data_IF_986919353712
#
_entry.id   IF_986919353712
#
_cell.length_a   1.000
_cell.length_b   1.000
_cell.length_c   1.000
_cell.angle_alpha   90.00
_cell.angle_beta   90.00
_cell.angle_gamma   90.00
#
_symmetry.space_group_name_H-M   'P 1'
#
loop_
_entity.id
_entity.type
_entity.pdbx_description
1 polymer ?
#
# COMPACT_ATOMS: atom_id res chain seq x y z
N UNK A 1 0.47 -11.11 30.45
CA UNK A 1 -0.24 -9.75 29.73
C UNK A 1 -0.95 -9.76 28.95
N UNK A 2 -2.69 -9.57 29.00
CA UNK A 2 -3.51 -9.77 28.15
C UNK A 2 -3.36 -9.26 27.35
N UNK A 3 -4.40 -9.03 25.75
CA UNK A 3 -3.76 -8.72 25.07
C UNK A 3 -5.05 -7.34 24.85
N UNK A 4 -5.50 -7.16 25.30
CA UNK A 4 -6.24 -5.85 25.51
C UNK A 4 -5.64 -5.16 26.49
N UNK A 5 -4.51 -5.07 27.41
CA UNK A 5 -3.51 -4.09 28.22
C UNK A 5 -2.51 -3.81 27.04
N UNK A 6 -2.59 -4.24 25.95
CA UNK A 6 -1.25 -3.40 24.91
C UNK A 6 -1.46 -2.89 24.62
N UNK A 7 -1.41 -1.65 24.27
CA UNK A 7 -1.14 -0.59 23.23
C UNK A 7 -0.44 -0.91 21.91
N UNK A 8 -1.55 -1.33 21.26
CA UNK A 8 -0.82 -1.52 19.61
C UNK A 8 -0.44 -0.12 18.67
N UNK A 9 -1.68 0.73 19.78
CA UNK A 9 -1.32 2.32 18.54
C UNK A 9 -0.19 2.81 18.88
N UNK A 10 0.03 2.44 20.35
CA UNK A 10 2.05 3.30 21.20
C UNK A 10 3.06 2.31 20.10
N UNK A 11 2.56 0.81 20.05
CA UNK A 11 3.66 -0.01 19.63
C UNK A 11 3.90 0.31 17.96
N UNK A 12 3.04 0.90 17.41
CA UNK A 12 2.90 0.65 16.03
C UNK A 12 3.31 2.20 15.56
N UNK A 13 2.97 2.79 16.57
CA UNK A 13 3.73 4.52 16.57
C UNK A 13 5.25 4.48 16.65
N UNK A 14 5.82 4.02 17.69
CA UNK A 14 7.32 3.69 17.94
C UNK A 14 7.76 2.60 17.44
N UNK A 15 7.26 1.94 16.12
CA UNK A 15 7.84 1.14 15.19
C UNK A 15 7.93 2.08 13.83
N UNK A 16 7.05 2.82 13.67
CA UNK A 16 6.77 3.73 12.84
C UNK A 16 8.07 4.58 13.04
N UNK A 17 8.25 5.46 14.32
CA UNK A 17 9.76 6.38 14.72
C UNK A 17 11.14 5.72 14.07
N UNK A 18 11.21 4.35 14.63
CA UNK A 18 12.33 3.86 14.54
C UNK A 18 12.86 3.93 13.12
N UNK A 19 11.82 3.67 12.19
CA UNK A 19 12.61 4.05 10.92
C UNK A 19 12.74 5.11 10.54
N UNK A 20 13.09 6.30 11.22
CA UNK A 20 12.81 8.10 10.70
C UNK A 20 12.61 8.14 9.47
N UNK A 21 11.62 7.50 9.28
CA UNK A 21 9.96 7.62 8.31
C UNK A 21 9.69 8.93 8.51
N UNK A 22 10.27 10.04 7.68
CA UNK A 22 9.57 11.47 7.27
C UNK A 22 8.33 11.18 6.21
N UNK A 23 6.96 11.10 7.06
CA UNK A 23 6.16 10.76 5.88
C UNK A 23 6.65 11.64 4.07
N UNK A 24 6.57 11.33 3.53
CA UNK A 24 6.63 11.49 1.63
C UNK A 24 6.07 12.92 1.86
N UNK A 25 6.79 14.28 1.08
CA UNK A 25 6.30 15.21 1.02
C UNK A 25 5.62 14.64 -0.47
N UNK A 26 4.25 15.58 -1.06
CA UNK A 26 3.54 14.69 -2.12
C UNK A 26 4.38 15.21 -3.40
N UNK A 27 5.49 16.23 -3.61
CA UNK A 27 6.37 16.23 -4.63
C UNK A 27 6.86 14.81 -5.17
N UNK A 28 6.97 14.00 -3.84
CA UNK A 28 7.96 12.63 -4.11
C UNK A 28 7.39 12.17 -5.20
N UNK A 29 5.79 11.96 -4.58
CA UNK A 29 5.01 11.11 -5.50
C UNK A 29 4.28 11.72 -6.46
N UNK A 30 4.20 13.36 -6.79
CA UNK A 30 4.31 13.73 -8.16
C UNK A 30 4.84 13.88 -9.25
N UNK A 31 6.45 13.52 -8.33
CA UNK A 31 7.49 12.93 -9.83
C UNK A 31 7.79 11.50 -10.28
N UNK A 32 7.17 10.64 -9.52
CA UNK A 32 6.20 9.28 -9.59
C UNK A 32 5.26 8.67 -10.43
N UNK A 33 4.34 9.69 -10.41
CA UNK A 33 2.55 9.96 -11.28
C UNK A 33 2.76 9.14 -12.31
N UNK A 34 3.52 9.69 -13.35
CA UNK A 34 3.21 8.93 -14.46
C UNK A 34 3.93 7.38 -14.67
N UNK A 35 4.60 6.63 -13.85
CA UNK A 35 6.01 5.97 -13.83
C UNK A 35 4.67 4.99 -13.15
N UNK A 36 3.97 5.35 -12.23
CA UNK A 36 3.12 4.63 -11.77
C UNK A 36 1.88 4.37 -12.39
N UNK A 37 1.50 4.97 -13.10
CA UNK A 37 0.26 4.94 -14.03
C UNK A 37 0.73 3.39 -14.97
N UNK A 38 2.09 3.77 -15.81
CA UNK A 38 2.32 2.67 -16.50
C UNK A 38 2.21 1.20 -15.76
N UNK A 39 2.34 1.48 -14.29
CA UNK A 39 2.48 -0.22 -13.67
C UNK A 39 1.15 -0.65 -13.54
N UNK A 40 -0.33 0.49 -13.41
CA UNK A 40 -1.49 0.16 -13.69
C UNK A 40 -1.74 -0.56 -14.38
N UNK A 41 -1.30 0.27 -15.85
CA UNK A 41 -2.08 -0.48 -17.32
C UNK A 41 -1.06 -1.83 -17.76
N UNK A 42 -0.60 -2.05 -16.92
CA UNK A 42 0.19 -3.10 -17.13
C UNK A 42 -0.97 -4.29 -16.53
N UNK A 43 -1.19 -5.02 -18.09
CA UNK A 43 -1.79 -6.35 -17.71
C UNK A 43 -1.68 -7.45 -16.85
N UNK A 44 -0.18 -7.77 -16.66
CA UNK A 44 0.12 -8.75 -15.72
C UNK A 44 0.57 -8.02 -13.78
N UNK A 45 -0.32 -6.92 -14.06
CA UNK A 45 -0.23 -6.34 -12.57
C UNK A 45 -0.92 -7.70 -11.68
N UNK A 46 -0.51 -8.76 -10.99
CA UNK A 46 -1.09 -9.62 -10.43
C UNK A 46 -1.83 -9.17 -9.22
N UNK A 47 -0.93 -8.44 -8.53
CA UNK A 47 -1.44 -7.65 -7.11
C UNK A 47 -2.72 -6.64 -7.44
N UNK A 48 -2.73 -5.94 -8.74
CA UNK A 48 -3.84 -5.05 -8.90
C UNK A 48 -5.20 -5.91 -9.10
N UNK A 49 -5.13 -6.82 -10.12
CA UNK A 49 -5.94 -8.20 -10.17
C UNK A 49 -6.73 -8.57 -9.57
N UNK A 50 -5.81 -9.43 -8.67
CA UNK A 50 -6.43 -10.04 -7.38
C UNK A 50 -6.99 -9.28 -6.23
N UNK A 51 -6.54 -8.29 -5.93
CA UNK A 51 -6.92 -7.10 -5.22
C UNK A 51 -8.71 -6.83 -5.69
N UNK A 52 -8.33 -6.47 -6.86
CA UNK A 52 -10.14 -6.16 -7.95
C UNK A 52 -11.02 -7.15 -7.43
N UNK A 53 -10.45 -8.16 -8.05
CA UNK A 53 -10.92 -9.74 -7.84
C UNK A 53 -11.41 -10.01 -6.60
N UNK A 54 -10.86 -9.76 -5.24
CA UNK A 54 -11.18 -9.57 -3.68
C UNK A 54 -12.19 -8.41 -3.50
N UNK A 55 -12.84 -7.60 -4.10
CA UNK A 55 -13.34 -6.41 -3.33
C UNK A 55 -14.67 -7.10 -4.09
N UNK A 56 -15.62 -7.14 -2.73
CA UNK A 56 -17.30 -7.51 -3.30
C UNK A 56 -17.98 -6.31 -3.43
N UNK A 57 -18.37 -6.02 -3.89
CA UNK A 57 -19.12 -4.94 -4.86
C UNK A 57 -20.56 -5.28 -4.46
N UNK A 58 -21.21 -6.52 -3.68
CA UNK A 58 -22.84 -6.30 -4.23
C UNK A 58 -23.31 -5.50 -2.81
N UNK A 59 -24.36 -5.21 -3.39
CA UNK A 59 -24.75 -4.35 -2.59
C UNK A 59 -24.45 -2.48 -2.38
N UNK A 60 -23.04 -2.19 -3.25
CA UNK A 60 -22.51 -1.62 -3.02
C UNK A 60 -22.69 0.01 -4.49
N UNK A 61 -23.01 0.78 -4.41
CA UNK A 61 -23.55 1.96 -5.37
C UNK A 61 -22.61 2.70 -5.56
N UNK A 62 -21.63 2.81 -4.42
CA UNK A 62 -20.43 3.96 -4.27
C UNK A 62 -19.01 3.82 -3.28
N UNK A 63 -17.97 4.33 -4.11
CA UNK A 63 -16.48 3.60 -3.40
C UNK A 63 -15.41 5.24 -2.99
N UNK A 64 -15.00 4.75 -2.08
CA UNK A 64 -14.22 6.06 -1.58
C UNK A 64 -12.51 5.14 -1.65
N UNK A 65 -11.88 5.87 -2.60
CA UNK A 65 -10.45 5.37 -2.74
C UNK A 65 -9.61 6.39 -1.62
N UNK A 66 -9.17 5.86 -1.05
CA UNK A 66 -7.97 6.96 -0.31
C UNK A 66 -6.55 6.75 -0.72
N UNK A 67 -5.83 7.44 -1.03
CA UNK A 67 -4.44 7.71 -1.13
C UNK A 67 -5.00 6.49 -2.98
N UNK A 68 -5.75 7.04 -3.62
CA UNK A 68 -5.97 6.50 -4.61
C UNK A 68 -4.72 6.73 -5.80
N UNK A 69 -3.83 7.12 -5.80
CA UNK A 69 -2.50 7.59 -6.80
C UNK A 69 -3.12 7.57 -7.81
N UNK A 70 -2.79 7.53 -8.96
CA UNK A 70 -2.79 7.40 -10.25
C UNK A 70 -4.45 6.79 -10.62
N UNK A 71 -5.07 6.51 -9.37
CA UNK A 71 -6.61 5.85 -10.17
C UNK A 71 -6.15 3.94 -9.92
N UNK A 72 -5.64 3.66 -9.33
CA UNK A 72 -5.38 2.02 -9.55
C UNK A 72 -6.31 1.60 -8.99
N UNK A 73 -7.50 1.62 -8.17
CA UNK A 73 -8.44 0.86 -8.08
C UNK A 73 -9.86 1.43 -8.48
N UNK A 74 -9.64 2.69 -8.29
CA UNK A 74 -11.11 3.71 -8.18
C UNK A 74 -11.41 3.21 -9.69
N UNK A 75 -10.63 3.77 -10.87
CA UNK A 75 -10.73 3.69 -11.93
C UNK A 75 -11.29 2.13 -12.65
N UNK A 76 -10.55 1.04 -12.50
CA UNK A 76 -11.60 -0.38 -12.56
C UNK A 76 -12.74 -0.62 -12.13
N UNK A 77 -12.94 -0.24 -11.48
CA UNK A 77 -14.55 -0.38 -10.60
C UNK A 77 -15.40 0.63 -10.91
N UNK A 78 -14.82 1.91 -11.53
CA UNK A 78 -15.95 2.72 -11.51
C UNK A 78 -17.35 2.53 -13.32
N UNK A 79 -17.13 1.71 -14.20
CA UNK A 79 -18.17 1.30 -15.08
C UNK A 79 -19.05 0.30 -14.04
N UNK A 80 -18.73 -0.37 -12.74
CA UNK A 80 -19.39 -1.43 -11.79
C UNK A 80 -20.16 -0.47 -10.54
N UNK A 81 -20.21 0.61 -10.92
CA UNK A 81 -20.41 1.53 -9.91
C UNK A 81 -21.26 2.77 -10.16
N UNK A 82 -22.05 3.37 -9.33
CA UNK A 82 -22.69 4.63 -9.35
C UNK A 82 -22.12 5.67 -9.49
N UNK A 83 -20.94 5.96 -8.61
CA UNK A 83 -19.76 6.87 -8.66
C UNK A 83 -18.42 6.76 -7.50
N UNK A 84 -17.82 6.88 -8.25
CA UNK A 84 -16.09 6.59 -7.36
C UNK A 84 -15.47 8.23 -7.09
N UNK A 85 -14.93 7.71 -5.79
CA UNK A 85 -14.38 8.97 -5.13
C UNK A 85 -12.98 8.63 -5.13
N UNK A 86 -12.37 9.36 -5.54
CA UNK A 86 -10.92 9.21 -5.38
C UNK A 86 -10.22 10.23 -5.04
N UNK A 87 -9.59 9.72 -3.55
CA UNK A 87 -8.69 11.11 -2.67
C UNK A 87 -7.25 10.73 -3.11
N UNK A 88 -6.68 12.22 -2.52
CA UNK A 88 -5.31 11.33 -3.09
C UNK A 88 -4.80 13.25 -2.31
N UNK A 89 -3.12 13.10 -1.44
CA UNK A 89 -2.63 14.15 -1.24
C UNK A 89 -1.72 14.53 -2.31
N UNK A 90 -1.22 14.01 -3.46
CA UNK A 90 -0.62 14.24 -4.46
C UNK A 90 -1.04 14.57 -5.07
N UNK A 91 -0.67 16.30 -6.05
CA UNK A 91 -1.49 16.35 -6.97
C UNK A 91 -1.17 15.79 -8.24
N UNK A 92 0.32 15.75 -8.60
CA UNK A 92 0.12 14.72 -9.77
C UNK A 92 -0.30 13.51 -9.83
N UNK A 93 0.01 12.80 -8.77
CA UNK A 93 -1.27 11.27 -8.84
C UNK A 93 -2.70 12.01 -9.14
N UNK A 94 -2.88 12.69 -8.91
CA UNK A 94 -4.20 13.26 -9.08
C UNK A 94 -4.64 13.86 -10.59
N UNK A 95 -3.86 14.29 -11.09
CA UNK A 95 -3.62 14.60 -12.08
C UNK A 95 -3.65 13.33 -13.23
N UNK A 96 -2.81 13.12 -13.20
CA UNK A 96 -2.38 11.21 -13.62
C UNK A 96 -3.70 10.71 -13.88
N UNK A 97 -4.21 9.92 -12.65
CA UNK A 97 -5.75 10.12 -12.13
C UNK A 97 -6.54 10.66 -13.13
N UNK A 98 -6.96 11.84 -13.32
CA UNK A 98 -7.78 12.14 -14.30
C UNK A 98 -7.21 12.29 -15.97
N UNK A 99 -6.51 12.10 -16.37
CA UNK A 99 -5.53 11.99 -17.89
C UNK A 99 -6.74 10.02 -18.03
N UNK A 100 -6.09 10.16 -16.98
CA UNK A 100 -6.65 7.91 -17.57
C UNK A 100 -8.11 7.84 -17.31
N UNK A 101 -8.70 8.99 -16.21
CA UNK A 101 -10.14 8.63 -16.36
C UNK A 101 -10.73 9.38 -18.09
N UNK A 102 -10.35 10.64 -18.07
CA UNK A 102 -10.99 11.11 -19.63
C UNK A 102 -10.47 10.09 -20.78
N UNK A 103 -9.28 9.28 -20.78
CA UNK A 103 -8.95 8.49 -21.66
C UNK A 103 -9.53 7.14 -22.14
N UNK A 104 -10.28 6.59 -20.82
CA UNK A 104 -10.95 5.41 -20.35
C UNK A 104 -12.63 5.73 -20.73
N UNK A 105 -13.11 7.64 -20.63
CA UNK A 105 -14.31 8.12 -21.08
C UNK A 105 -15.37 7.79 -19.93
N UNK A 106 -14.43 7.75 -18.38
CA UNK A 106 -14.95 7.56 -16.93
C UNK A 106 -15.54 8.90 -16.84
N UNK A 107 -16.72 8.57 -16.57
CA UNK A 107 -17.49 10.37 -15.99
C UNK A 107 -18.52 10.28 -14.74
N UNK A 108 -18.32 9.10 -14.05
CA UNK A 108 -18.55 8.68 -12.41
C UNK A 108 -17.80 9.15 -11.83
N UNK A 109 -16.76 9.99 -11.53
CA UNK A 109 -15.40 9.99 -10.91
C UNK A 109 -15.37 11.34 -10.31
N UNK A 110 -15.28 11.30 -9.21
CA UNK A 110 -14.79 12.89 -8.25
C UNK A 110 -13.28 12.83 -7.66
N UNK A 111 -12.30 13.41 -8.08
CA UNK A 111 -10.90 12.98 -7.72
C UNK A 111 -10.57 14.93 -6.11
N UNK A 112 -10.13 14.29 -5.54
CA UNK A 112 -10.51 14.93 -4.11
C UNK A 112 -8.61 15.53 -3.68
N UNK A 113 -8.46 16.10 -3.17
CA UNK A 113 -7.20 16.53 -3.05
C UNK A 113 -7.02 16.53 -1.09
N UNK A 114 -6.82 15.82 -0.58
CA UNK A 114 -6.65 14.90 1.11
C UNK A 114 -5.82 14.57 1.58
N UNK A 115 -4.89 14.72 2.26
CA UNK A 115 -4.16 13.77 3.22
C UNK A 115 -4.57 13.15 4.32
N UNK A 116 -3.93 12.11 4.79
CA UNK A 116 -4.66 11.46 5.97
C UNK A 116 -4.83 12.44 7.55
N UNK A 117 -4.22 13.08 7.66
CA UNK A 117 -3.93 13.77 8.79
C UNK A 117 -5.11 14.98 9.00
N UNK A 118 -5.43 15.45 7.89
CA UNK A 118 -6.51 16.54 7.44
C UNK A 118 -7.63 15.75 7.68
N UNK A 119 -9.09 16.84 8.01
CA UNK A 119 -10.17 16.54 8.51
C UNK A 119 -10.93 16.16 7.13
N UNK A 120 -11.34 14.73 7.21
CA UNK A 120 -12.68 13.81 6.36
C UNK A 120 -14.34 14.05 6.36
N UNK A 121 -14.50 15.59 7.48
CA UNK A 121 -15.75 15.78 7.37
C UNK A 121 -16.50 15.81 6.30
N UNK A 122 -15.98 16.49 5.51
CA UNK A 122 -16.63 17.04 4.26
C UNK A 122 -16.52 15.93 3.15
N UNK A 123 -15.65 14.72 3.24
CA UNK A 123 -15.42 13.78 2.58
C UNK A 123 -16.92 12.85 2.46
N UNK A 124 -17.32 12.27 1.15
CA UNK A 124 -18.76 11.64 1.29
C UNK A 124 -18.80 10.42 2.22
N UNK A 125 -19.72 9.95 2.74
CA UNK A 125 -19.94 8.24 2.89
C UNK A 125 -20.05 7.65 2.38
N UNK A 126 -19.31 6.37 1.65
CA UNK A 126 -19.63 5.86 0.63
C UNK A 126 -20.50 4.11 0.54
N UNK A 127 -20.64 3.57 0.32
CA UNK A 127 -20.57 1.86 0.61
C UNK A 127 -19.38 1.26 0.81
N UNK A 128 -18.68 1.80 -0.02
CA UNK A 128 -17.53 1.00 0.13
C UNK A 128 -16.40 1.95 0.76
N UNK A 129 -15.11 1.69 1.46
CA UNK A 129 -13.80 2.68 1.22
C UNK A 129 -13.34 1.46 1.18
N UNK A 130 -12.30 1.72 0.47
CA UNK A 130 -11.20 0.98 0.28
C UNK A 130 -9.08 2.21 0.40
N UNK A 131 -8.30 1.41 1.09
CA UNK A 131 -7.05 1.91 0.80
C UNK A 131 -6.09 1.01 0.69
N UNK A 132 -5.47 1.36 -0.68
CA UNK A 132 -4.25 0.02 -1.13
C UNK A 132 -2.70 0.82 -1.37
N UNK A 133 -2.19 -0.14 -0.32
CA UNK A 133 -1.08 0.41 -0.09
C UNK A 133 -0.58 1.64 0.14
N UNK A 134 -1.62 2.35 1.09
CA UNK A 134 -1.58 3.68 1.68
C UNK A 134 -1.53 3.59 2.75
N UNK A 135 -1.78 2.53 3.57
CA UNK A 135 -2.20 2.70 4.82
C UNK A 135 -0.87 2.66 6.15
N UNK A 136 0.19 2.68 5.05
CA UNK A 136 1.35 2.93 5.97
C UNK A 136 1.75 5.05 6.32
N UNK A 137 0.99 4.97 7.71
CA UNK A 137 0.94 6.37 8.09
C UNK A 137 1.02 6.55 9.18
N UNK A 138 1.21 7.69 9.85
CA UNK A 138 2.10 8.10 11.26
C UNK A 138 0.91 7.52 12.60
N UNK A 139 -0.30 7.75 12.10
CA UNK A 139 -1.63 7.14 13.07
C UNK A 139 -2.25 6.22 12.29
N UNK A 140 -1.93 4.72 12.64
CA UNK A 140 -3.08 3.82 11.94
C UNK A 140 -4.28 3.91 12.75
N UNK A 141 -4.27 3.87 13.74
CA UNK A 141 -5.72 3.59 14.51
C UNK A 141 -6.85 4.87 14.04
N UNK A 142 -6.11 6.13 13.95
CA UNK A 142 -6.77 7.27 13.11
C UNK A 142 -7.49 6.62 12.14
N UNK A 143 -6.13 6.49 11.31
CA UNK A 143 -6.37 6.13 9.65
C UNK A 143 -7.98 4.72 9.64
N UNK A 144 -8.08 3.52 10.46
CA UNK A 144 -8.88 2.92 10.28
C UNK A 144 -10.33 3.39 11.04
N UNK A 145 -9.78 4.62 11.95
CA UNK A 145 -11.32 5.04 12.30
C UNK A 145 -12.15 5.55 11.31
N UNK A 146 -11.20 6.54 10.49
CA UNK A 146 -12.14 7.37 9.34
C UNK A 146 -12.39 6.28 8.35
N UNK A 147 -11.50 5.41 7.69
CA UNK A 147 -12.25 4.88 7.17
C UNK A 147 -13.81 3.86 7.46
N UNK A 148 -13.36 3.47 8.46
CA UNK A 148 -14.63 2.83 9.35
C UNK A 148 -15.56 3.49 9.25
N UNK A 149 -15.60 5.52 9.67
CA UNK A 149 -16.56 5.82 9.32
C UNK A 149 -17.30 6.51 7.88
N UNK A 150 -16.36 6.00 7.12
CA UNK A 150 -16.36 6.36 5.57
C UNK A 150 -17.31 5.32 4.96
N UNK A 151 -17.32 4.16 5.37
CA UNK A 151 -17.82 3.02 4.69
C UNK A 151 -19.40 3.00 5.28
N UNK A 152 -20.27 2.24 4.87
CA UNK A 152 -21.66 2.09 5.29
C UNK A 152 -21.84 0.36 4.90
N UNK A 153 -20.91 -0.10 4.19
CA UNK A 153 -21.07 -1.52 4.00
C UNK A 153 -19.76 -2.49 4.72
N UNK A 154 -18.63 -2.42 3.74
CA UNK A 154 -17.02 -3.02 3.76
C UNK A 154 -16.28 -1.53 3.67
N UNK A 155 -14.95 -2.10 4.38
CA UNK A 155 -13.53 -1.69 4.36
C UNK A 155 -12.76 -2.56 4.29
N UNK A 156 -11.77 -2.18 2.93
CA UNK A 156 -10.83 -2.98 2.33
C UNK A 156 -9.60 -2.11 2.36
N UNK A 157 -8.61 -2.61 3.35
CA UNK A 157 -7.54 -2.13 3.43
C UNK A 157 -6.04 -3.35 3.57
N UNK A 158 -4.64 -2.50 2.70
CA UNK A 158 -3.57 -3.80 2.21
C UNK A 158 -2.26 -2.86 3.11
N UNK A 159 -2.00 -4.18 3.79
CA UNK A 159 -0.60 -3.71 4.26
C UNK A 159 0.41 -4.90 4.25
N UNK A 160 1.44 -4.57 4.74
CA UNK A 160 3.00 -5.43 4.24
C UNK A 160 2.68 -6.68 5.63
N UNK A 161 3.05 -7.76 4.62
CA UNK A 161 3.20 -9.07 5.36
C UNK A 161 4.78 -9.12 5.64
N UNK A 162 5.15 -8.89 4.92
CA UNK A 162 7.08 -8.80 5.75
C UNK A 162 7.42 -7.59 6.08
N UNK A 163 7.94 -7.19 7.29
CA UNK A 163 8.37 -5.82 7.46
C UNK A 163 9.88 -5.30 6.82
N UNK A 164 9.83 -5.82 5.87
CA UNK A 164 10.93 -5.05 5.22
C UNK A 164 10.44 -4.63 3.46
N UNK A 165 10.46 -3.50 3.04
CA UNK A 165 11.27 -3.18 1.24
C UNK A 165 12.26 -3.62 0.63
N UNK A 166 13.23 -3.81 1.63
CA UNK A 166 14.91 -4.35 1.23
C UNK A 166 14.91 -5.22 1.59
N UNK A 167 15.85 -6.75 1.57
CA UNK A 167 16.05 -7.80 2.41
C UNK A 167 16.89 -7.09 3.29
N UNK A 168 17.16 -7.62 4.24
CA UNK A 168 17.75 -7.66 5.63
C UNK A 168 19.51 -7.77 5.20
N UNK A 169 19.73 -8.78 4.25
CA UNK A 169 21.05 -9.02 3.33
C UNK A 169 21.56 -7.78 2.55
N UNK A 170 20.48 -7.53 1.66
CA UNK A 170 20.97 -6.30 1.07
C UNK A 170 21.45 -4.93 2.06
N UNK A 171 20.57 -4.45 2.37
CA UNK A 171 20.63 -3.45 3.94
C UNK A 171 21.98 -3.65 4.33
N UNK A 172 22.26 -4.61 5.10
CA UNK A 172 23.37 -4.95 5.68
C UNK A 172 24.60 -4.49 4.64
N UNK A 173 24.56 -5.08 3.56
CA UNK A 173 26.04 -5.24 2.48
C UNK A 173 25.77 -3.71 1.89
N UNK A 174 25.11 -2.96 2.45
CA UNK A 174 25.04 -1.77 1.74
C UNK A 174 25.65 -0.65 3.12
N UNK A 175 26.23 -1.43 4.11
CA UNK A 175 26.21 -0.80 5.62
C UNK A 175 25.31 0.09 6.17
N UNK A 176 24.02 0.00 6.13
CA UNK A 176 22.68 -0.01 6.50
C UNK A 176 22.07 -0.69 7.73
N UNK A 177 21.53 0.28 8.59
CA UNK A 177 20.68 -0.49 9.75
C UNK A 177 20.04 -0.56 9.21
N UNK A 178 19.63 -2.40 9.47
CA UNK A 178 18.50 -3.33 9.22
C UNK A 178 17.04 -2.22 9.93
N UNK A 179 16.13 -1.79 8.86
CA UNK A 179 14.82 -1.23 9.05
C UNK A 179 13.83 -2.24 9.07
N UNK A 180 12.45 -1.90 9.94
CA UNK A 180 11.50 -2.44 9.87
C UNK A 180 10.21 -1.86 9.78
N UNK A 181 9.63 -2.18 8.99
CA UNK A 181 8.22 -1.70 9.30
C UNK A 181 7.03 -2.27 9.55
N UNK A 182 5.75 -1.69 9.88
CA UNK A 182 4.90 -2.17 10.64
C UNK A 182 3.98 -2.97 9.80
N UNK A 183 3.36 -4.20 10.21
CA UNK A 183 3.46 -4.73 9.14
C UNK A 183 1.48 -5.47 9.21
N UNK A 184 0.93 -5.96 8.89
CA UNK A 184 -0.55 -6.24 8.94
C UNK A 184 -1.78 -6.98 10.36
N UNK A 185 -0.72 -7.49 10.84
CA UNK A 185 -0.51 -7.50 12.71
C UNK A 185 -0.80 -6.47 13.39
N UNK A 186 -0.67 -5.09 12.96
CA UNK A 186 -1.01 -3.72 13.67
C UNK A 186 -2.73 -3.75 13.44
N UNK A 187 -2.61 -3.71 12.15
CA UNK A 187 -4.09 -3.11 11.73
C UNK A 187 -5.45 -4.03 12.64
N UNK A 188 -4.81 -5.43 12.09
CA UNK A 188 -5.89 -6.48 12.93
C UNK A 188 -5.81 -6.37 14.50
N UNK A 189 -4.95 -6.25 15.20
CA UNK A 189 -4.85 -6.04 16.58
C UNK A 189 -5.76 -4.68 16.71
N UNK A 190 -5.68 -3.81 16.30
CA UNK A 190 -6.22 -2.37 16.06
C UNK A 190 -7.58 -2.63 16.16
N UNK A 191 -7.93 -3.29 15.18
CA UNK A 191 -10.07 -3.53 14.51
C UNK A 191 -9.96 -4.24 15.88
N UNK A 192 -9.62 -5.03 16.14
CA UNK A 192 -9.73 -6.26 17.31
C UNK A 192 -9.81 -5.33 18.94
N UNK A 193 -9.10 -4.56 19.02
CA UNK A 193 -9.46 -3.30 19.97
C UNK A 193 -10.20 -2.47 20.11
N UNK A 194 -10.68 -1.78 18.68
CA UNK A 194 -12.37 -1.22 18.33
C UNK A 194 -13.31 -1.48 17.98
N UNK A 195 -13.29 -3.15 18.54
CA UNK A 195 -14.67 -4.13 18.48
C UNK A 195 -14.92 -4.50 16.89
N UNK A 196 -14.25 -4.73 16.15
CA UNK A 196 -13.94 -4.66 14.82
C UNK A 196 -13.51 -6.29 14.33
N UNK A 197 -14.44 -7.17 13.94
CA UNK A 197 -13.77 -8.23 13.49
C UNK A 197 -13.34 -8.47 11.96
N UNK A 198 -12.19 -8.26 12.02
CA UNK A 198 -11.63 -7.79 10.13
C UNK A 198 -11.39 -9.80 10.04
N UNK A 199 -11.60 -9.53 8.36
CA UNK A 199 -11.19 -10.98 8.28
C UNK A 199 -9.48 -10.69 7.36
N UNK A 200 -8.80 -11.38 6.87
CA UNK A 200 -7.06 -11.52 6.41
C UNK A 200 -7.31 -11.86 5.43
N UNK A 201 -6.87 -11.96 4.37
CA UNK A 201 -6.51 -12.61 3.09
C UNK A 201 -5.27 -12.24 2.55
N UNK A 202 -4.76 -12.91 1.79
CA UNK A 202 -3.27 -12.37 1.09
C UNK A 202 -3.54 -12.26 -0.43
N UNK A 203 -2.96 -11.32 -0.67
CA UNK A 203 -2.45 -10.80 -2.38
C UNK A 203 -0.99 -11.54 -2.39
N UNK A 204 -0.40 -12.64 -3.36
CA UNK A 204 0.83 -13.44 -3.77
C UNK A 204 1.38 -12.69 -4.12
N UNK A 205 2.25 -12.03 -4.65
CA UNK A 205 3.17 -11.53 -5.30
C UNK A 205 3.83 -12.57 -6.45
N UNK A 206 3.66 -12.49 -7.43
CA UNK A 206 3.90 -13.47 -8.42
C UNK A 206 5.35 -12.53 -9.63
N UNK A 207 5.94 -12.37 -8.69
CA UNK A 207 7.58 -11.30 -9.06
C UNK A 207 8.25 -12.87 -9.34
N UNK A 208 8.47 -12.72 -10.37
CA UNK A 208 10.19 -13.89 -10.72
C UNK A 208 11.00 -13.16 -10.46
N UNK A 209 11.94 -14.53 -9.57
CA UNK A 209 13.12 -14.30 -8.87
C UNK A 209 14.13 -13.48 -10.19
N UNK A 210 15.22 -12.48 -9.54
CA UNK A 210 16.04 -11.71 -10.27
C UNK A 210 16.65 -12.78 -11.20
N UNK A 211 16.50 -11.83 -12.51
CA UNK A 211 17.74 -12.68 -13.54
C UNK A 211 19.03 -12.64 -13.34
N UNK A 212 19.30 -13.94 -13.33
CA UNK A 212 20.59 -14.24 -12.70
C UNK A 212 22.06 -13.65 -13.89
N UNK A 213 21.74 -13.17 -14.95
CA UNK A 213 22.23 -12.34 -15.97
C UNK A 213 22.24 -10.79 -16.22
N UNK A 214 21.19 -10.38 -15.62
CA UNK A 214 20.45 -9.00 -15.36
C UNK A 214 20.82 -8.15 -13.94
N UNK A 215 21.97 -7.82 -13.89
CA UNK A 215 22.26 -6.90 -12.26
C UNK A 215 21.63 -5.17 -12.33
N UNK A 216 21.62 -4.95 -13.82
CA UNK A 216 21.15 -3.24 -13.78
C UNK A 216 19.63 -3.45 -13.27
N UNK A 217 18.62 -4.30 -14.19
CA UNK A 217 17.24 -4.58 -13.54
C UNK A 217 17.47 -4.78 -11.72
N UNK A 218 17.88 -5.37 -11.47
CA UNK A 218 18.25 -6.21 -9.81
C UNK A 218 18.63 -4.44 -9.17
N UNK A 219 19.47 -3.68 -9.30
CA UNK A 219 19.82 -2.46 -8.75
C UNK A 219 18.77 -1.66 -8.70
N UNK A 220 18.37 -1.49 -10.09
CA UNK A 220 17.11 -0.18 -10.44
C UNK A 220 16.08 -1.12 -9.15
N UNK A 221 15.56 -2.22 -9.62
CA UNK A 221 14.38 -2.90 -8.30
C UNK A 221 15.09 -2.61 -6.68
N UNK A 222 16.44 -2.32 -6.23
CA UNK A 222 16.90 -1.82 -5.00
C UNK A 222 16.80 -0.63 -4.71
N UNK A 223 17.43 0.29 -5.94
CA UNK A 223 17.02 1.73 -5.44
C UNK A 223 15.77 2.40 -5.73
N UNK A 224 14.29 1.21 -6.02
CA UNK A 224 13.05 2.36 -6.26
C UNK A 224 12.65 1.82 -4.92
N UNK A 225 13.29 0.82 -3.85
CA UNK A 225 12.58 0.70 -2.73
C UNK A 225 13.58 1.42 -1.48
N UNK A 226 14.59 1.35 -1.75
CA UNK A 226 15.93 1.74 -0.76
C UNK A 226 16.58 3.26 -1.37
N UNK A 227 16.20 3.99 -2.35
CA UNK A 227 16.72 4.71 -2.77
C UNK A 227 17.79 4.88 -3.63
N UNK A 228 18.38 6.08 -3.66
CA UNK A 228 19.43 6.06 -4.48
C UNK A 228 20.89 5.34 -4.30
N UNK A 229 21.11 4.72 -5.35
CA UNK A 229 22.47 3.92 -5.27
C UNK A 229 23.93 4.93 -5.39
N UNK A 230 24.67 4.78 -4.35
CA UNK A 230 26.08 5.32 -4.81
C UNK A 230 27.18 4.65 -5.41
N UNK A 231 28.10 5.17 -6.11
CA UNK A 231 28.66 4.09 -6.90
C UNK A 231 29.87 3.15 -5.83
N UNK A 232 29.50 3.16 -4.91
CA UNK A 232 30.32 2.20 -3.54
C UNK A 232 29.11 1.61 -3.19
N UNK A 233 27.81 1.73 -3.50
CA UNK A 233 26.63 1.10 -3.23
C UNK A 233 26.51 0.00 -4.14
N UNK A 234 26.84 0.38 -4.92
CA UNK A 234 26.47 -0.59 -6.12
C UNK A 234 27.57 -1.49 -6.43
N UNK A 235 28.74 -1.17 -6.20
CA UNK A 235 29.63 -2.13 -5.94
C UNK A 235 29.41 -3.12 -4.74
N UNK A 236 29.23 -2.68 -3.74
CA UNK A 236 29.03 -3.68 -2.46
C UNK A 236 27.33 -4.42 -3.00
N UNK A 237 26.67 -3.88 -3.41
CA UNK A 237 25.32 -4.57 -4.07
C UNK A 237 25.95 -5.73 -5.15
N UNK A 238 26.34 -5.45 -5.88
CA UNK A 238 27.71 -6.42 -7.24
C UNK A 238 27.90 -7.63 -6.77
N UNK A 239 28.84 -7.43 -5.55
CA UNK A 239 29.62 -7.97 -5.17
C UNK A 239 28.59 -9.17 -4.11
N UNK A 240 27.51 -8.69 -3.30
CA UNK A 240 26.61 -9.61 -3.01
C UNK A 240 25.85 -10.37 -3.55
N UNK A 241 25.10 -9.45 -4.98
CA UNK A 241 24.78 -10.32 -6.31
C UNK A 241 25.43 -11.88 -6.69
N UNK A 242 26.75 -10.95 -6.91
CA UNK A 242 27.55 -12.58 -7.73
C UNK A 242 28.11 -13.28 -6.76
N UNK A 243 27.80 -13.48 -5.11
CA UNK A 243 28.28 -14.01 -4.29
C UNK A 243 26.75 -14.78 -3.45
N UNK A 244 25.33 -14.35 -4.31
CA UNK A 244 24.19 -15.32 -3.94
C UNK A 244 23.95 -16.06 -5.00
N UNK A 245 24.07 -15.55 -6.25
CA UNK A 245 24.29 -16.23 -7.77
C UNK A 245 24.89 -17.55 -7.69
N UNK A 246 26.41 -17.58 -7.19
CA UNK A 246 27.37 -18.32 -7.04
C UNK A 246 26.89 -19.56 -6.08
N UNK A 247 25.49 -19.05 -5.10
CA UNK A 247 25.22 -20.30 -4.10
C UNK A 247 23.68 -20.15 -4.59
N UNK A 248 23.36 -20.06 -5.37
CA UNK A 248 21.80 -20.64 -6.22
C UNK A 248 20.82 -19.43 -5.29
N UNK A 249 20.91 -18.56 -4.48
CA UNK A 249 20.26 -17.73 -3.50
C UNK A 249 19.96 -16.35 -4.13
N UNK A 250 19.59 -16.48 -5.67
CA UNK A 250 19.35 -14.83 -5.82
C UNK A 250 18.25 -14.28 -5.44
N UNK A 251 17.39 -15.24 -5.10
CA UNK A 251 15.25 -15.61 -4.56
C UNK A 251 15.64 -14.20 -3.23
N UNK A 252 16.81 -14.97 -2.53
CA UNK A 252 16.83 -14.14 -1.23
C UNK A 252 17.10 -12.82 -0.96
N UNK A 253 17.48 -12.60 -2.12
CA UNK A 253 17.90 -10.92 -2.01
C UNK A 253 16.42 -10.34 -2.65
N UNK A 254 15.83 -10.78 -3.47
CA UNK A 254 14.45 -10.18 -3.43
C UNK A 254 13.39 -11.07 -3.15
N UNK A 255 13.27 -11.30 -2.46
CA UNK A 255 11.67 -12.18 -1.33
C UNK A 255 10.63 -11.85 -2.17
N UNK A 256 9.80 -12.43 -2.30
CA UNK A 256 7.97 -12.18 -2.94
C UNK A 256 7.57 -10.90 -2.18
N UNK A 257 6.74 -9.82 -2.37
CA UNK A 257 6.31 -8.89 -1.35
C UNK A 257 4.61 -9.41 -1.65
N UNK A 258 4.59 -10.01 -0.99
CA UNK A 258 3.03 -10.52 -0.58
C UNK A 258 2.81 -8.90 0.71
N UNK A 259 1.29 -9.19 0.25
CA UNK A 259 0.41 -8.02 1.07
C UNK A 259 -0.70 -8.79 1.59
N UNK A 260 -1.40 -8.01 3.01
CA UNK A 260 -2.37 -8.83 3.60
C UNK A 260 -3.17 -8.00 3.02
N UNK A 261 -4.57 -8.13 2.67
CA UNK A 261 -5.51 -7.61 2.43
C UNK A 261 -6.64 -7.58 3.97
N UNK A 262 -7.02 -6.72 4.63
CA UNK A 262 -7.41 -6.57 5.81
C UNK A 262 -8.73 -6.02 5.73
N UNK A 263 -9.77 -6.81 5.81
CA UNK A 263 -11.49 -5.65 5.60
C UNK A 263 -12.64 -6.58 6.64
N UNK A 264 -13.35 -5.58 6.65
CA UNK A 264 -14.33 -6.38 7.66
C UNK A 264 -15.62 -5.21 6.83
N UNK A 265 -16.68 -5.85 7.76
CA UNK A 265 -17.93 -4.92 7.23
C UNK A 265 -18.59 -4.01 8.15
N UNK A 266 -18.71 -2.95 7.86
CA UNK A 266 -19.05 -1.61 9.03
C UNK A 266 -20.38 -1.71 10.02
N UNK A 267 -21.22 -3.27 9.37
CA UNK A 267 -22.72 -3.42 10.26
C UNK A 267 -22.26 -4.17 11.28
N UNK A 268 -21.19 -4.73 11.57
CA UNK A 268 -20.53 -5.19 13.06
C UNK A 268 -20.78 -4.45 14.18
N UNK A 269 -20.22 -3.58 14.36
CA UNK A 269 -20.06 -2.55 15.38
C UNK A 269 -21.48 -2.67 15.75
N UNK A 270 -22.64 -2.82 15.50
CA UNK A 270 -23.94 -2.70 16.33
C UNK A 270 -24.33 -3.58 17.32
N UNK A 271 -23.79 -3.94 17.99
CA UNK A 271 -24.23 -5.01 19.50
C UNK A 271 -23.11 -5.55 20.42
N UNK A 272 -22.24 -4.73 21.38
CA UNK A 272 -22.55 -4.54 22.40
C UNK A 272 -22.38 -3.90 24.21
#
# INVERSE_FOLDING_TARGET
VLINNIDFADLYRQQWKLNQRTEKAPEHWDKRAEKFALSCDNPDNAYLKQLLEKIDLQDAGTLLDMGCGPGSVCLPLADKLIHVYGVDYSQGMLQVARQRAQQAGIDNLTLIRRAWEESWDDLPICDIAVASRSTLVADLRQALTKLNQKARLRVYTTHLVTPYFISPLIQRALGREVTTHPTYIYAVNLLYQMGIHACVDFIRDARLPPDPDDFERFAESVSWSGGTLSSEDRQRLYELWQEQRRLGRLSTLLPPRDWALVWWDTSSTAGT
#
